data_IF_661253301390
#
_entry.id   IF_661253301390
#
_cell.length_a   1.000
_cell.length_b   1.000
_cell.length_c   1.000
_cell.angle_alpha   90.00
_cell.angle_beta   90.00
_cell.angle_gamma   90.00
#
_symmetry.space_group_name_H-M   'P 1'
#
loop_
_entity.id
_entity.type
_entity.pdbx_description
1 polymer ?
#
# COMPACT_ATOMS: atom_id res chain seq x y z
N UNK A 1 23.13 -8.32 5.47
CA UNK A 1 22.54 -8.74 4.04
C UNK A 1 21.83 -8.45 3.21
N UNK A 2 20.98 -6.91 3.33
CA UNK A 2 20.08 -6.28 2.78
C UNK A 2 19.79 -7.18 1.37
N UNK A 3 18.70 -8.31 0.94
CA UNK A 3 18.50 -8.88 -0.17
C UNK A 3 17.75 -8.33 -0.86
N UNK A 4 17.03 -7.46 -0.80
CA UNK A 4 16.00 -6.52 -2.12
C UNK A 4 15.35 -5.31 -1.25
N UNK A 5 15.88 -4.54 -2.02
CA UNK A 5 16.11 -2.72 -1.74
C UNK A 5 14.46 -2.23 -2.31
N UNK A 6 13.95 -3.37 -3.20
CA UNK A 6 12.59 -2.53 -3.49
C UNK A 6 11.28 -3.72 -3.78
N UNK A 7 10.58 -3.28 -3.33
CA UNK A 7 9.71 -4.50 -3.32
C UNK A 7 8.19 -3.74 -3.75
N UNK A 8 7.47 -4.65 -4.80
CA UNK A 8 5.87 -4.01 -5.48
C UNK A 8 5.29 -5.47 -5.24
N UNK A 9 4.03 -4.79 -4.56
CA UNK A 9 3.06 -5.49 -4.52
C UNK A 9 1.39 -5.06 -5.13
N UNK A 10 0.75 -5.89 -5.42
CA UNK A 10 -0.35 -5.39 -5.90
C UNK A 10 -1.94 -5.73 -4.82
N UNK A 11 -2.83 -4.90 -4.86
CA UNK A 11 -4.16 -5.24 -4.06
C UNK A 11 -4.97 -4.97 -4.73
N UNK A 12 -6.02 -5.95 -4.85
CA UNK A 12 -7.04 -5.61 -5.20
C UNK A 12 -8.19 -5.09 -4.17
N UNK A 13 -8.74 -4.24 -4.60
CA UNK A 13 -10.16 -3.94 -4.37
C UNK A 13 -11.20 -4.50 -4.28
N UNK A 14 -12.32 -4.84 -2.96
CA UNK A 14 -12.85 -5.78 -3.43
C UNK A 14 -14.34 -4.65 -4.31
N UNK A 15 -14.87 -5.71 -5.63
CA UNK A 15 -15.88 -4.58 -6.35
C UNK A 15 -17.25 -4.05 -6.10
N UNK A 16 -17.80 -3.17 -5.87
CA UNK A 16 -19.12 -2.39 -5.93
C UNK A 16 -19.89 -3.57 -6.03
N UNK A 17 -20.38 -3.95 -7.05
CA UNK A 17 -21.09 -5.22 -7.70
C UNK A 17 -20.35 -6.16 -7.73
N UNK A 18 -21.10 -7.34 -6.82
CA UNK A 18 -20.68 -8.64 -7.40
C UNK A 18 -21.01 -9.40 -8.30
N UNK A 19 -21.09 -8.46 -9.67
CA UNK A 19 -21.56 -8.49 -11.01
C UNK A 19 -20.43 -8.92 -12.34
N UNK A 20 -19.37 -8.16 -12.03
CA UNK A 20 -18.04 -8.40 -13.16
C UNK A 20 -17.30 -9.55 -12.69
N UNK A 21 -17.78 -11.29 -12.84
CA UNK A 21 -17.28 -12.13 -13.40
C UNK A 21 -16.41 -12.03 -14.36
N UNK A 22 -14.99 -12.16 -14.60
CA UNK A 22 -13.98 -12.29 -15.34
C UNK A 22 -13.23 -11.50 -16.28
N UNK A 23 -13.00 -10.16 -15.15
CA UNK A 23 -11.87 -8.97 -16.00
C UNK A 23 -10.49 -9.19 -15.52
N UNK A 24 -10.49 -10.05 -14.53
CA UNK A 24 -8.79 -10.61 -13.85
C UNK A 24 -9.01 -11.84 -13.24
N UNK A 25 -7.94 -12.77 -13.60
CA UNK A 25 -7.16 -13.95 -12.84
C UNK A 25 -6.15 -13.83 -11.99
N UNK A 26 -5.99 -14.37 -10.96
CA UNK A 26 -4.61 -14.06 -9.76
C UNK A 26 -4.19 -15.78 -10.35
N UNK A 27 -2.80 -15.93 -10.67
CA UNK A 27 -2.59 -17.11 -11.00
C UNK A 27 -1.11 -17.15 -10.01
N UNK A 28 -1.96 -17.60 -8.71
CA UNK A 28 -0.73 -18.41 -7.86
C UNK A 28 0.30 -19.73 -7.85
N UNK A 29 0.79 -19.80 -9.01
CA UNK A 29 1.68 -21.05 -8.77
C UNK A 29 2.63 -20.83 -7.96
N UNK A 30 2.52 -22.02 -7.03
CA UNK A 30 3.19 -21.71 -5.95
C UNK A 30 5.17 -22.65 -5.92
N UNK A 31 5.40 -21.99 -7.08
CA UNK A 31 6.66 -22.67 -8.23
C UNK A 31 7.30 -21.42 -8.73
N UNK A 32 6.28 -19.99 -8.56
CA UNK A 32 6.69 -19.03 -9.86
C UNK A 32 6.22 -17.78 -9.34
N UNK A 33 7.21 -16.68 -9.87
CA UNK A 33 6.42 -14.81 -9.20
C UNK A 33 5.03 -15.24 -9.56
N UNK A 34 3.96 -14.48 -8.76
CA UNK A 34 2.28 -14.87 -8.91
C UNK A 34 2.26 -13.59 -10.25
N UNK A 35 1.32 -13.51 -10.45
CA UNK A 35 0.56 -13.21 -11.43
C UNK A 35 -0.78 -12.63 -11.81
N UNK A 36 -1.15 -10.96 -11.93
CA UNK A 36 -2.19 -11.28 -12.08
C UNK A 36 -2.31 -10.70 -13.75
N UNK A 37 -3.77 -11.19 -14.07
CA UNK A 37 -3.93 -11.09 -15.74
C UNK A 37 -4.94 -10.44 -15.77
N UNK A 38 -4.95 -9.03 -16.23
CA UNK A 38 -6.18 -7.94 -16.96
C UNK A 38 -6.66 -8.62 -18.10
N UNK A 39 -8.22 -9.19 -18.89
CA UNK A 39 -8.72 -9.68 -19.47
C UNK A 39 -9.73 -8.76 -20.17
N UNK A 40 -9.19 -7.46 -21.11
CA UNK A 40 -10.13 -7.03 -21.58
C UNK A 40 -11.41 -7.23 -22.07
N UNK A 41 -13.08 -6.95 -22.33
CA UNK A 41 -13.63 -7.55 -22.44
C UNK A 41 -13.64 -7.34 -24.11
N UNK A 42 -14.37 -7.83 -24.93
CA UNK A 42 -14.21 -7.90 -26.55
C UNK A 42 -15.38 -6.69 -26.56
N UNK A 43 -15.20 -5.29 -27.26
CA UNK A 43 -16.47 -4.82 -27.92
C UNK A 43 -16.74 -5.52 -29.11
N UNK A 44 -17.84 -5.66 -29.00
CA UNK A 44 -19.07 -6.55 -30.41
C UNK A 44 -19.36 -5.90 -31.76
N UNK A 45 -18.36 -4.25 -31.19
CA UNK A 45 -18.82 -3.33 -32.76
C UNK A 45 -17.34 -3.96 -33.46
N UNK A 46 -16.38 -3.60 -32.62
CA UNK A 46 -14.72 -4.00 -33.43
C UNK A 46 -14.87 -5.44 -34.61
N UNK A 47 -15.79 -6.04 -34.83
CA UNK A 47 -15.89 -7.24 -36.03
C UNK A 47 -14.90 -8.07 -35.04
N UNK A 48 -14.90 -9.82 -36.26
CA UNK A 48 -14.69 -10.79 -35.51
C UNK A 48 -13.38 -10.92 -35.43
N UNK A 49 -12.53 -10.21 -36.11
CA UNK A 49 -11.05 -10.36 -36.17
C UNK A 49 -10.42 -9.22 -35.96
N UNK A 50 -10.44 -8.78 -34.59
CA UNK A 50 -9.17 -7.90 -34.72
C UNK A 50 -7.78 -7.77 -33.71
N UNK A 51 -7.03 -8.16 -34.29
CA UNK A 51 -5.61 -8.41 -33.68
C UNK A 51 -5.48 -7.65 -32.35
N UNK A 52 -6.18 -7.28 -31.87
CA UNK A 52 -6.50 -6.57 -30.66
C UNK A 52 -5.86 -7.01 -29.01
N UNK A 53 -4.90 -6.54 -28.31
CA UNK A 53 -4.67 -7.25 -27.23
C UNK A 53 -5.77 -7.16 -26.64
N UNK A 54 -6.12 -8.36 -25.70
CA UNK A 54 -7.17 -8.75 -25.03
C UNK A 54 -6.74 -8.95 -23.70
N UNK A 55 -5.52 -9.65 -23.34
CA UNK A 55 -4.84 -9.94 -22.11
C UNK A 55 -3.60 -9.21 -21.73
N UNK A 56 -3.41 -8.88 -20.57
CA UNK A 56 -2.52 -8.18 -19.82
C UNK A 56 -1.70 -8.93 -18.88
N UNK A 57 -0.74 -9.69 -18.97
CA UNK A 57 -0.33 -10.64 -17.69
C UNK A 57 0.94 -9.55 -17.06
N UNK A 58 0.87 -9.24 -15.60
CA UNK A 58 1.93 -8.26 -14.67
C UNK A 58 2.28 -9.39 -13.07
N UNK A 59 3.65 -9.05 -13.00
CA UNK A 59 3.97 -10.00 -12.02
C UNK A 59 4.64 -8.84 -10.68
N UNK A 60 4.27 -9.42 -9.94
CA UNK A 60 4.53 -8.80 -8.19
C UNK A 60 5.12 -9.58 -7.64
N UNK A 61 5.82 -9.03 -6.78
CA UNK A 61 6.25 -10.07 -5.20
C UNK A 61 5.14 -11.02 -4.67
N UNK A 62 4.14 -10.08 -4.65
CA UNK A 62 2.87 -10.90 -4.15
C UNK A 62 1.16 -10.21 -3.96
N UNK A 63 0.45 -10.88 -4.49
CA UNK A 63 -0.85 -10.34 -5.03
C UNK A 63 -1.91 -10.21 -3.70
N UNK A 64 -2.04 -9.26 -3.46
CA UNK A 64 -3.39 -9.11 -2.26
C UNK A 64 -5.17 -8.96 -3.11
N UNK A 65 -5.58 -10.14 -3.14
CA UNK A 65 -7.02 -10.69 -3.49
C UNK A 65 -7.61 -9.70 -2.77
N UNK A 66 -9.11 -9.60 -3.22
CA UNK A 66 -10.24 -8.63 -2.49
C UNK A 66 -10.59 -8.91 -1.01
N UNK A 67 -9.96 -10.53 -0.34
CA UNK A 67 -10.29 -11.17 0.62
C UNK A 67 -9.03 -10.50 1.78
N UNK A 68 -7.65 -10.08 1.14
CA UNK A 68 -7.11 -9.66 2.14
C UNK A 68 -7.20 -8.41 2.82
N UNK A 69 -7.33 -8.39 4.00
CA UNK A 69 -7.27 -7.89 5.28
C UNK A 69 -6.43 -7.09 5.30
N UNK A 70 -6.40 -6.10 6.30
CA UNK A 70 -5.42 -5.12 6.80
C UNK A 70 -4.06 -5.48 7.85
N UNK A 71 -4.60 -6.82 8.34
CA UNK A 71 -3.68 -7.05 9.25
C UNK A 71 -2.87 -8.23 8.30
N UNK A 72 -3.49 -8.79 7.34
CA UNK A 72 -2.67 -9.50 6.44
C UNK A 72 -1.25 -8.37 6.03
N UNK A 73 -1.81 -7.06 4.91
CA UNK A 73 -1.40 -6.14 4.59
C UNK A 73 0.12 -6.16 5.24
N UNK A 74 -0.31 -5.53 6.59
CA UNK A 74 0.74 -5.06 7.61
C UNK A 74 1.78 -5.75 7.38
N UNK A 75 1.19 -6.89 7.75
CA UNK A 75 2.50 -8.28 7.93
C UNK A 75 3.05 -8.55 6.96
N UNK A 76 2.54 -8.53 6.11
CA UNK A 76 3.71 -8.75 4.65
C UNK A 76 4.62 -7.37 4.13
N UNK A 77 4.41 -6.35 4.30
CA UNK A 77 4.58 -4.53 3.76
C UNK A 77 5.25 -3.99 4.98
N UNK A 78 4.23 -3.49 5.80
CA UNK A 78 4.90 -2.91 6.54
C UNK A 78 5.77 -3.53 7.51
N UNK A 79 5.39 -4.39 8.71
CA UNK A 79 6.39 -5.27 9.17
C UNK A 79 7.65 -5.17 9.02
N UNK A 80 8.11 -5.93 8.34
CA UNK A 80 9.35 -6.12 7.55
C UNK A 80 10.59 -4.51 7.68
N UNK A 81 9.71 -3.79 7.28
CA UNK A 81 9.72 -2.37 6.72
C UNK A 81 10.58 -1.60 8.42
N UNK A 82 9.06 -2.05 9.31
CA UNK A 82 9.53 -1.35 10.66
C UNK A 82 10.43 -2.33 11.67
N UNK A 83 10.62 -3.27 11.32
CA UNK A 83 11.73 -4.06 11.78
C UNK A 83 13.39 -3.50 11.46
N UNK A 84 13.25 -3.40 9.94
CA UNK A 84 14.75 -2.49 9.37
C UNK A 84 14.62 -1.48 9.72
N UNK A 85 13.64 -0.19 10.30
CA UNK A 85 14.02 0.61 11.04
C UNK A 85 14.08 0.63 12.32
N UNK A 86 13.84 -0.52 13.26
CA UNK A 86 14.08 -0.60 14.63
C UNK A 86 16.02 -1.02 14.67
N UNK A 87 16.30 -1.45 13.37
CA UNK A 87 17.83 -1.78 13.50
C UNK A 87 18.54 -0.70 12.72
N UNK A 88 17.70 0.65 12.67
CA UNK A 88 18.70 1.39 11.84
C UNK A 88 18.53 1.76 10.80
N UNK A 89 17.84 1.05 9.97
CA UNK A 89 18.03 1.25 8.44
C UNK A 89 16.62 2.16 7.96
N UNK A 90 16.96 3.14 7.08
CA UNK A 90 15.54 3.66 6.53
C UNK A 90 14.74 2.99 5.87
N UNK A 91 13.07 3.49 5.95
CA UNK A 91 12.51 2.52 5.34
C UNK A 91 11.31 3.40 4.70
N UNK A 92 10.39 3.10 3.24
CA UNK A 92 9.59 3.89 2.50
C UNK A 92 8.15 3.08 2.01
N UNK A 93 7.55 3.66 2.30
CA UNK A 93 5.97 2.98 1.63
C UNK A 93 4.96 3.42 0.52
N UNK A 94 4.88 2.74 -0.12
CA UNK A 94 4.25 4.32 -1.42
C UNK A 94 2.83 3.32 -1.50
N UNK A 95 1.71 3.76 -1.23
CA UNK A 95 -0.05 3.78 -1.82
C UNK A 95 -0.11 3.94 -2.87
N UNK A 96 0.02 3.44 -4.38
CA UNK A 96 -0.01 4.07 -5.51
C UNK A 96 -1.30 3.51 -6.14
N UNK A 97 -1.79 4.56 -7.16
CA UNK A 97 -3.16 3.71 -8.11
C UNK A 97 -3.97 5.57 -8.08
N UNK A 98 -5.53 5.23 -9.10
CA UNK A 98 -6.72 5.43 -9.55
C UNK A 98 -6.75 5.99 -8.10
N UNK A 99 -8.04 7.26 -8.16
CA UNK A 99 -8.45 8.22 -7.18
C UNK A 99 -9.73 7.00 -6.54
N UNK A 100 -10.05 6.40 -5.76
CA UNK A 100 -10.67 5.15 -5.63
C UNK A 100 -10.23 3.84 -5.46
N UNK A 101 -9.07 3.71 -5.76
CA UNK A 101 -8.33 2.58 -5.82
C UNK A 101 -8.09 1.87 -4.15
N UNK A 102 -8.24 2.53 -2.94
CA UNK A 102 -8.05 2.20 -1.89
C UNK A 102 -6.93 2.49 -0.83
N UNK A 103 -6.35 3.73 -2.36
CA UNK A 103 -4.56 3.68 -1.30
C UNK A 103 -4.94 4.59 0.25
N UNK A 104 -5.35 5.58 0.31
CA UNK A 104 -6.03 5.92 1.74
C UNK A 104 -6.37 4.84 2.57
N UNK A 105 -7.64 3.83 2.43
CA UNK A 105 -7.70 2.70 3.09
C UNK A 105 -6.80 1.65 3.42
N UNK A 106 -5.75 1.38 2.79
CA UNK A 106 -4.25 1.05 2.83
C UNK A 106 -3.22 1.21 4.08
N UNK A 107 -3.21 2.91 4.03
CA UNK A 107 -2.37 3.56 4.51
C UNK A 107 -2.70 3.99 5.82
N UNK A 108 -3.83 4.51 5.65
CA UNK A 108 -4.79 5.01 7.23
C UNK A 108 -5.79 3.96 7.91
N UNK A 109 -6.58 3.39 6.88
CA UNK A 109 -7.96 2.55 7.21
C UNK A 109 -8.99 3.26 7.15
N UNK A 110 -10.09 2.39 7.72
CA UNK A 110 -11.47 2.86 7.74
C UNK A 110 -11.70 3.11 9.13
N UNK A 111 -12.17 4.25 9.42
CA UNK A 111 -12.57 4.54 10.80
C UNK A 111 -13.23 3.94 11.51
N UNK A 112 -14.32 3.03 11.00
CA UNK A 112 -15.15 2.26 11.80
C UNK A 112 -14.76 1.24 12.78
N UNK A 113 -14.13 0.65 12.16
CA UNK A 113 -13.56 -1.09 12.99
C UNK A 113 -12.11 -0.72 13.42
N UNK A 114 -12.02 -1.14 14.37
CA UNK A 114 -10.84 -1.44 14.71
C UNK A 114 -9.38 -2.26 13.78
N UNK A 115 -10.74 -3.04 13.14
CA UNK A 115 -9.89 -4.36 12.29
C UNK A 115 -9.36 -3.35 11.54
N UNK A 116 -9.98 -2.56 10.83
CA UNK A 116 -10.18 -1.78 9.14
C UNK A 116 -8.78 -0.78 9.74
N UNK A 117 -8.05 -0.52 10.51
CA UNK A 117 -7.12 0.35 10.88
C UNK A 117 -5.36 -0.29 9.77
N UNK A 118 -5.47 0.86 8.97
CA UNK A 118 -4.87 0.80 8.04
C UNK A 118 -3.07 0.40 8.67
N UNK A 119 -1.72 0.91 8.00
CA UNK A 119 -0.51 0.61 7.78
C UNK A 119 0.31 1.62 8.74
N UNK A 120 -0.33 2.80 8.58
CA UNK A 120 0.15 3.83 9.42
C UNK A 120 -0.19 3.48 11.40
N UNK A 121 -1.31 3.30 11.60
CA UNK A 121 -1.52 3.09 13.04
C UNK A 121 -1.17 1.76 13.29
N UNK A 122 -0.99 0.97 12.75
CA UNK A 122 -0.16 -0.39 13.23
C UNK A 122 1.23 -0.67 13.06
N UNK A 123 1.76 0.03 12.42
CA UNK A 123 2.98 0.28 12.32
C UNK A 123 3.42 1.17 13.83
N UNK A 124 2.94 2.27 13.88
CA UNK A 124 2.96 3.27 15.27
C UNK A 124 2.94 2.19 16.52
N UNK A 125 1.63 1.35 16.63
CA UNK A 125 1.47 0.65 17.61
C UNK A 125 2.53 -0.42 17.26
N UNK A 126 2.96 -1.15 16.54
CA UNK A 126 4.61 -2.42 16.75
C UNK A 126 5.90 -1.78 17.05
N UNK A 127 5.64 -0.42 16.47
CA UNK A 127 7.22 0.20 17.02
C UNK A 127 7.06 0.76 18.64
N UNK A 128 6.40 1.34 19.40
CA UNK A 128 5.84 1.50 20.34
C UNK A 128 5.76 0.08 21.69
N UNK A 129 5.51 -1.27 20.62
CA UNK A 129 5.03 -2.25 21.47
C UNK A 129 6.94 -2.70 21.48
N UNK A 130 7.72 -2.71 20.68
CA UNK A 130 9.12 -3.07 20.72
C UNK A 130 9.98 -2.21 21.51
N UNK A 131 9.90 -0.52 21.31
CA UNK A 131 10.68 0.29 22.10
C UNK A 131 10.32 -0.15 23.54
N UNK A 132 9.33 -0.85 23.86
CA UNK A 132 8.37 -0.96 25.38
C UNK A 132 9.51 -2.33 26.53
N UNK A 133 10.01 -3.88 24.91
CA UNK A 133 10.54 -4.21 25.24
C UNK A 133 11.87 -4.41 25.78
N UNK A 134 12.46 -3.54 25.06
CA UNK A 134 14.24 -3.18 25.07
C UNK A 134 14.11 -2.26 26.31
N UNK A 135 14.49 -2.54 27.63
CA UNK A 135 14.74 -1.51 28.82
C UNK A 135 16.38 -1.06 28.59
N UNK A 136 17.00 -1.74 27.71
CA UNK A 136 18.16 -1.82 27.67
C UNK A 136 18.96 0.07 27.05
N UNK A 137 17.84 0.54 26.30
CA UNK A 137 18.15 1.94 25.25
C UNK A 137 17.50 2.52 25.66
N UNK A 138 17.05 4.03 25.85
CA UNK A 138 17.00 5.29 25.63
C UNK A 138 16.07 5.31 24.35
N UNK A 139 15.28 5.42 24.11
CA UNK A 139 14.34 5.93 22.73
C UNK A 139 13.78 7.24 22.99
N UNK A 140 14.19 7.79 21.70
CA UNK A 140 13.56 9.36 21.39
C UNK A 140 13.05 9.43 20.07
N UNK A 141 11.48 9.70 20.00
CA UNK A 141 10.71 9.56 18.73
C UNK A 141 9.81 10.80 18.31
N UNK A 142 10.27 11.21 17.06
CA UNK A 142 9.38 12.16 16.57
C UNK A 142 8.60 11.54 15.14
N UNK A 143 7.47 12.79 15.41
CA UNK A 143 6.36 12.37 13.94
C UNK A 143 6.19 13.49 13.05
N UNK A 144 6.22 13.83 12.33
CA UNK A 144 5.78 14.60 10.77
C UNK A 144 4.48 14.57 10.01
N UNK A 145 3.55 14.54 9.88
CA UNK A 145 2.60 14.63 8.77
C UNK A 145 2.63 15.75 7.86
N UNK A 146 3.02 15.68 6.12
CA UNK A 146 2.61 16.28 5.65
C UNK A 146 1.95 16.02 4.29
N UNK A 147 1.14 17.41 3.74
CA UNK A 147 0.97 17.54 2.44
C UNK A 147 1.50 18.13 1.34
N UNK A 148 1.75 17.58 0.28
CA UNK A 148 2.03 17.98 -1.01
C UNK A 148 1.24 18.24 -1.32
N UNK A 149 0.94 19.23 -2.14
CA UNK A 149 -0.05 19.64 -3.34
C UNK A 149 0.06 20.72 -4.21
N UNK A 150 0.25 20.99 -5.41
CA UNK A 150 0.43 21.93 -6.72
C UNK A 150 1.44 22.52 -6.15
N UNK A 151 3.05 21.42 -5.77
CA UNK A 151 3.85 21.62 -5.25
C UNK A 151 4.43 22.44 -3.89
N UNK A 152 3.17 22.71 -3.56
CA UNK A 152 3.17 23.86 -2.04
C UNK A 152 3.11 22.60 -0.81
N UNK A 153 3.88 23.00 0.08
CA UNK A 153 4.10 22.12 1.28
C UNK A 153 3.14 22.40 2.80
N UNK A 154 2.53 21.80 3.13
CA UNK A 154 1.76 21.77 4.41
C UNK A 154 1.95 21.03 5.34
N UNK A 155 2.26 21.50 6.85
CA UNK A 155 2.01 20.84 7.95
C UNK A 155 0.47 20.15 8.17
N UNK A 156 0.44 19.56 8.43
CA UNK A 156 -1.23 18.24 9.01
C UNK A 156 -1.31 18.62 10.16
N UNK A 157 -0.17 18.68 11.35
CA UNK A 157 -0.44 19.18 12.27
C UNK A 157 0.18 20.41 13.30
N UNK A 158 0.37 21.32 11.90
CA UNK A 158 -0.18 23.04 12.54
C UNK A 158 -1.41 23.57 12.12
N UNK A 159 -2.30 23.63 13.16
CA UNK A 159 -3.69 24.13 13.40
C UNK A 159 -3.73 25.64 12.06
N UNK A 160 -2.63 26.10 11.77
CA UNK A 160 -2.44 27.57 11.07
C UNK A 160 -2.78 27.39 9.26
N UNK A 161 -2.42 25.67 9.06
CA UNK A 161 -2.60 25.11 7.51
C UNK A 161 -1.77 26.18 6.73
N UNK A 162 -0.66 26.74 6.89
CA UNK A 162 -0.35 28.04 5.97
C UNK A 162 0.82 27.04 5.06
N UNK A 163 1.07 27.60 3.74
CA UNK A 163 1.47 27.07 2.76
C UNK A 163 3.02 27.55 2.75
N UNK A 164 3.75 26.44 3.23
CA UNK A 164 5.60 26.73 3.46
C UNK A 164 6.51 25.76 2.03
N UNK A 165 7.58 26.50 2.19
CA UNK A 165 8.52 25.71 1.18
C UNK A 165 8.65 24.70 1.62
N UNK A 166 8.88 22.94 0.67
CA UNK A 166 9.10 22.23 0.96
C UNK A 166 10.18 22.37 1.64
N UNK A 167 11.07 23.19 2.02
CA UNK A 167 12.29 22.78 2.73
C UNK A 167 12.38 23.87 3.90
N UNK A 168 11.49 24.53 4.62
CA UNK A 168 10.55 24.60 5.77
C UNK A 168 9.87 23.77 6.42
N UNK A 169 9.79 23.12 6.03
CA UNK A 169 8.32 22.10 7.04
C UNK A 169 9.50 21.21 7.71
N UNK A 170 8.95 20.47 8.90
CA UNK A 170 9.66 20.27 10.12
C UNK A 170 10.33 18.66 9.59
#
# INVERSE_FOLDING_TARGET
>A
MVKQTIQIFARVKPPVRKHQQGIYSIDEDEKLIPSLEIILPHDLIDGFVNNKRESYKFKFQRIFDQDANQETIFENIAKPVAESVLAGYNGTIFAYGQTGSGKTFTITGGAERYSDRGIIPRTLSYIFEQLQKDSSKIYTTHISYLEIYNECGYDLLDPRHEASSLEDLP
#
